data_IF_032913863898
#
_entry.id   IF_032913863898
#
_cell.length_a   1.000
_cell.length_b   1.000
_cell.length_c   1.000
_cell.angle_alpha   90.00
_cell.angle_beta   90.00
_cell.angle_gamma   90.00
#
_symmetry.space_group_name_H-M   'P 1'
#
loop_
_entity.id
_entity.type
_entity.pdbx_description
1 polymer ?
#
# COMPACT_ATOMS: atom_id res chain seq x y z
N UNK A 1 14.57 1.95 11.48
CA UNK A 1 14.23 2.63 12.41
C UNK A 1 12.77 3.22 12.28
N UNK A 2 11.25 2.96 12.26
CA UNK A 2 10.10 3.49 12.11
C UNK A 2 9.36 2.28 12.64
N UNK A 3 8.75 2.78 13.90
CA UNK A 3 8.02 2.43 14.79
C UNK A 3 7.86 3.03 16.05
N UNK A 4 8.38 4.41 16.08
CA UNK A 4 8.68 5.27 17.33
C UNK A 4 7.34 6.39 17.46
N UNK A 5 7.06 6.29 16.47
CA UNK A 5 5.33 7.36 16.51
C UNK A 5 4.28 6.08 16.37
N UNK A 6 3.20 6.87 17.48
CA UNK A 6 2.05 6.32 17.74
C UNK A 6 1.12 6.47 16.21
N UNK A 7 0.25 5.64 15.78
CA UNK A 7 -0.66 5.31 14.33
C UNK A 7 -1.24 6.93 15.46
N UNK A 8 -1.75 7.60 14.17
CA UNK A 8 -2.56 8.95 14.57
C UNK A 8 -4.29 8.58 13.88
N UNK A 9 -5.60 8.92 14.31
CA UNK A 9 -7.09 8.71 13.97
C UNK A 9 -7.15 8.33 12.72
N UNK A 10 -6.82 9.02 11.56
CA UNK A 10 -6.23 9.36 10.31
C UNK A 10 -5.46 7.96 9.84
N UNK A 11 -4.42 7.80 10.50
CA UNK A 11 -3.66 6.51 10.04
C UNK A 11 -4.30 5.50 10.04
N UNK A 12 -5.10 5.56 11.17
CA UNK A 12 -6.09 3.63 11.54
C UNK A 12 -6.99 3.86 10.21
N UNK A 13 -7.80 5.12 9.85
CA UNK A 13 -9.07 5.19 9.16
C UNK A 13 -8.30 4.56 7.73
N UNK A 14 -7.49 5.48 7.24
CA UNK A 14 -6.25 5.11 6.41
C UNK A 14 -5.83 3.03 5.95
N UNK A 15 -5.57 2.80 7.34
CA UNK A 15 -5.19 1.18 7.47
C UNK A 15 -6.48 0.75 7.12
N UNK A 16 -7.55 1.21 7.73
CA UNK A 16 -8.53 -0.03 7.52
C UNK A 16 -9.06 0.08 5.68
N UNK A 17 -9.34 1.25 5.68
CA UNK A 17 -9.97 1.53 4.10
C UNK A 17 -8.31 0.84 2.88
N UNK A 18 -7.19 0.46 3.17
CA UNK A 18 -6.29 0.17 2.47
C UNK A 18 -6.66 -1.21 2.37
N UNK A 19 -6.75 -2.01 4.33
CA UNK A 19 -6.98 -3.81 4.42
C UNK A 19 -8.26 -3.75 3.73
N UNK A 20 -8.98 -3.19 3.73
CA UNK A 20 -10.23 -3.53 3.56
C UNK A 20 -10.57 -3.63 1.69
N UNK A 21 -9.92 -3.08 1.22
CA UNK A 21 -9.64 -2.90 -0.92
C UNK A 21 -9.08 -4.02 -0.71
N UNK A 22 -7.54 -4.27 -0.26
CA UNK A 22 -6.64 -5.48 -0.55
C UNK A 22 -6.71 -6.39 -0.32
N UNK A 23 -7.82 -6.75 0.41
CA UNK A 23 -8.33 -8.34 1.16
C UNK A 23 -9.65 -8.85 0.43
N UNK A 24 -10.23 -7.70 -0.01
CA UNK A 24 -11.80 -7.96 -0.42
C UNK A 24 -11.79 -8.96 -2.11
N UNK A 25 -10.71 -8.74 -2.71
CA UNK A 25 -10.41 -9.34 -3.93
C UNK A 25 -10.01 -11.01 -3.63
N UNK A 26 -11.08 -11.75 -4.55
CA UNK A 26 -11.19 -13.59 -4.35
C UNK A 26 -9.64 -13.93 -5.34
N UNK A 27 -8.87 -12.80 -5.93
CA UNK A 27 -7.08 -12.97 -6.45
C UNK A 27 -6.44 -13.99 -5.80
N UNK A 28 -5.64 -15.11 -5.92
CA UNK A 28 -4.58 -15.47 -5.26
C UNK A 28 -3.87 -15.28 -5.72
N UNK A 29 -3.14 -13.93 -6.30
CA UNK A 29 -2.09 -12.94 -7.08
C UNK A 29 -1.48 -12.21 -5.33
N UNK A 30 -0.96 -10.78 -6.21
CA UNK A 30 -0.17 -10.11 -4.96
C UNK A 30 -1.01 -9.13 -5.68
N UNK A 31 -1.69 -8.11 -4.13
CA UNK A 31 -2.32 -6.92 -4.53
C UNK A 31 -1.41 -6.45 -4.02
N UNK A 32 -1.49 -4.89 -4.30
CA UNK A 32 -0.87 -3.60 -3.67
C UNK A 32 -2.14 -2.67 -3.60
N UNK A 33 -2.54 -2.28 -2.47
CA UNK A 33 -3.05 -0.66 -2.43
C UNK A 33 -2.58 0.06 -1.86
N UNK A 34 -2.72 1.27 -2.23
CA UNK A 34 -2.21 2.66 -1.65
C UNK A 34 -3.32 3.57 -1.30
N UNK A 35 -3.84 4.41 -0.59
CA UNK A 35 -4.65 4.72 0.18
C UNK A 35 -4.17 6.20 1.40
N UNK A 36 -4.88 7.47 0.87
CA UNK A 36 -5.18 8.33 1.80
C UNK A 36 -5.93 9.16 1.61
N UNK A 37 -6.11 9.81 2.76
CA UNK A 37 -7.43 10.60 3.31
C UNK A 37 -8.77 9.94 3.28
N UNK A 38 -8.28 8.44 3.25
CA UNK A 38 -9.73 7.42 2.84
C UNK A 38 -9.92 7.43 1.11
N UNK A 39 -8.85 7.88 0.98
CA UNK A 39 -9.22 8.08 -1.01
C UNK A 39 -8.47 6.94 -1.83
N UNK A 40 -8.60 6.16 -2.25
CA UNK A 40 -7.48 4.88 -3.08
C UNK A 40 -6.57 6.30 -4.30
N UNK A 41 -5.56 5.97 -4.11
CA UNK A 41 -4.76 6.53 -5.19
C UNK A 41 -4.40 5.72 -6.07
N UNK A 42 -4.37 4.47 -5.67
CA UNK A 42 -3.62 3.35 -6.47
C UNK A 42 -4.29 1.95 -5.96
N UNK A 43 -4.06 0.94 -6.97
CA UNK A 43 -4.42 -0.74 -6.63
C UNK A 43 -3.97 -0.99 -7.83
N UNK A 44 -3.19 -2.81 -7.46
CA UNK A 44 -3.25 -3.52 -8.66
C UNK A 44 -2.67 -4.60 -8.11
N UNK A 45 -3.42 -5.80 -9.22
CA UNK A 45 -3.38 -7.31 -8.83
C UNK A 45 -2.25 -7.97 -9.92
N UNK A 46 -1.01 -8.51 -9.52
CA UNK A 46 -0.01 -8.86 -9.96
C UNK A 46 0.72 -10.06 -10.03
N UNK A 47 1.06 -10.93 -10.88
CA UNK A 47 1.98 -11.83 -10.34
C UNK A 47 3.24 -12.08 -9.30
N UNK A 48 3.83 -11.00 -9.53
CA UNK A 48 4.85 -10.62 -8.58
C UNK A 48 4.84 -9.05 -7.89
N UNK A 49 4.56 -9.34 -6.38
CA UNK A 49 4.52 -8.24 -5.52
C UNK A 49 4.54 -6.94 -5.53
N UNK A 50 6.41 -6.82 -5.91
CA UNK A 50 6.72 -5.40 -6.78
C UNK A 50 6.26 -4.99 -8.02
N UNK A 51 5.88 -5.96 -8.85
CA UNK A 51 4.57 -4.91 -9.68
C UNK A 51 3.51 -4.66 -9.22
N UNK A 52 3.00 -5.09 -8.38
CA UNK A 52 1.26 -4.80 -7.90
C UNK A 52 1.86 -3.42 -7.31
N UNK A 53 2.93 -3.51 -6.51
CA UNK A 53 3.42 -2.09 -5.65
C UNK A 53 4.21 -0.46 -6.99
N UNK A 54 4.53 -1.40 -7.88
CA UNK A 54 5.02 -0.01 -9.00
C UNK A 54 3.60 0.20 -9.82
N UNK A 55 3.00 -0.97 -9.84
CA UNK A 55 1.89 -0.02 -11.05
C UNK A 55 0.74 0.59 -9.56
N UNK A 56 0.27 0.45 -9.39
CA UNK A 56 -0.24 1.00 -7.97
C UNK A 56 0.39 2.46 -7.67
N UNK A 57 1.59 2.36 -7.62
CA UNK A 57 2.51 3.40 -7.49
C UNK A 57 2.04 4.40 -8.76
N UNK A 58 2.06 3.66 -10.12
CA UNK A 58 1.93 4.62 -10.97
C UNK A 58 0.06 4.94 -11.27
N UNK A 59 -0.46 4.45 -10.42
CA UNK A 59 -2.18 5.35 -10.58
C UNK A 59 -2.04 6.57 -10.53
N UNK A 60 -1.38 7.03 -9.19
CA UNK A 60 -1.52 8.71 -9.04
C UNK A 60 -0.53 8.42 -7.75
N UNK A 61 0.95 8.82 -8.32
CA UNK A 61 2.31 8.69 -7.69
C UNK A 61 2.56 10.05 -6.52
N UNK A 62 1.57 11.46 -7.25
CA UNK A 62 1.66 12.53 -6.14
C UNK A 62 0.41 12.40 -4.76
N UNK A 63 -0.62 11.47 -5.31
CA UNK A 63 -1.47 11.80 -4.17
C UNK A 63 -0.50 10.56 -3.29
N UNK A 64 -0.06 9.56 -3.62
CA UNK A 64 0.68 8.49 -2.92
C UNK A 64 1.36 8.67 -1.75
N UNK A 65 2.53 10.13 -2.19
CA UNK A 65 3.53 10.56 -1.07
C UNK A 65 2.48 10.72 0.28
N UNK A 66 3.01 9.93 1.24
CA UNK A 66 2.60 10.01 2.36
C UNK A 66 1.37 9.27 2.87
N UNK A 67 0.95 8.54 1.60
CA UNK A 67 0.04 7.93 2.24
C UNK A 67 0.43 6.44 2.46
N UNK A 68 -0.67 5.34 3.02
CA UNK A 68 -0.51 3.70 3.50
C UNK A 68 -0.90 2.95 2.30
N UNK A 69 0.28 1.87 2.42
CA UNK A 69 0.22 0.97 1.44
C UNK A 69 -0.28 -0.12 1.89
N UNK A 70 -0.66 -0.78 1.02
CA UNK A 70 -1.10 -2.49 1.99
C UNK A 70 -1.09 -3.55 1.01
N UNK A 71 -0.85 -4.93 1.34
CA UNK A 71 -0.50 -6.23 0.97
C UNK A 71 -1.48 -7.02 1.74
N UNK A 72 -1.75 -7.79 0.21
CA UNK A 72 -2.41 -8.81 0.80
C UNK A 72 -1.89 -10.59 1.24
N UNK A 73 -0.37 -9.83 0.71
CA UNK A 73 0.39 -10.62 1.37
C UNK A 73 1.45 -10.67 2.11
N UNK A 74 2.19 -11.14 2.58
CA UNK A 74 3.78 -10.88 3.78
C UNK A 74 4.48 -10.36 2.91
N UNK A 75 4.94 -9.12 3.32
CA UNK A 75 5.80 -8.17 2.09
C UNK A 75 7.19 -8.73 2.18
N UNK A 76 7.65 -8.98 0.59
CA UNK A 76 9.05 -9.03 0.24
C UNK A 76 10.23 -8.43 0.72
N UNK A 77 11.19 -8.94 0.90
CA UNK A 77 12.62 -8.09 1.05
C UNK A 77 12.38 -7.20 -0.34
N UNK A 78 12.28 -7.81 -1.62
CA UNK A 78 12.68 -6.56 -3.03
C UNK A 78 11.83 -5.33 -2.94
N UNK A 79 10.44 -5.84 -2.36
CA UNK A 79 9.53 -4.68 -2.11
C UNK A 79 9.57 -3.72 -1.13
N UNK A 80 10.15 -4.20 -0.19
CA UNK A 80 10.51 -3.70 0.64
C UNK A 80 11.66 -2.27 0.67
N UNK A 81 12.64 -3.26 0.01
CA UNK A 81 13.97 -2.04 -0.52
C UNK A 81 13.18 -0.71 -1.28
N UNK A 82 11.59 -1.27 -2.43
CA UNK A 82 11.60 0.05 -2.73
C UNK A 82 10.45 1.21 -2.02
N UNK A 83 10.10 0.47 -1.14
CA UNK A 83 9.00 1.44 -0.42
C UNK A 83 10.00 2.45 0.27
N UNK A 84 10.94 1.41 0.85
CA UNK A 84 12.14 2.66 2.17
C UNK A 84 12.92 3.66 1.14
N UNK A 85 12.81 3.79 0.08
CA UNK A 85 13.21 4.87 -0.83
C UNK A 85 11.94 6.12 -1.27
N UNK A 86 10.67 5.66 -0.42
CA UNK A 86 9.98 7.01 -0.37
C UNK A 86 9.21 7.10 0.73
N UNK A 87 8.48 8.11 0.73
CA UNK A 87 8.05 8.55 1.99
C UNK A 87 6.33 8.26 1.90
N UNK A 88 6.23 7.44 3.24
CA UNK A 88 4.58 6.64 3.39
C UNK A 88 4.83 7.29 4.68
#
# INVERSE_FOLDING_TARGET
MGGEKKLSYNNLLDLDAAINIAYHSSSKENICTIVKHNIPCGGAIKKRQKDSYLKALAGDPLSAFGGIVAFNQKLTLETAKLLSKKFL
#
